data_IF_403197304822
#
_entry.id   IF_403197304822
#
_cell.length_a   1.000
_cell.length_b   1.000
_cell.length_c   1.000
_cell.angle_alpha   90.00
_cell.angle_beta   90.00
_cell.angle_gamma   90.00
#
_symmetry.space_group_name_H-M   'P 1'
#
loop_
_entity.id
_entity.type
_entity.pdbx_description
1 polymer ?
#
# COMPACT_ATOMS: atom_id res chain seq x y z
N UNK A 1 50.79 -27.31 -20.63
CA UNK A 1 49.78 -26.24 -20.90
C UNK A 1 50.12 -25.34 -20.16
N UNK A 2 49.75 -23.87 -21.07
CA UNK A 2 50.63 -22.82 -20.05
C UNK A 2 49.98 -21.68 -18.81
N UNK A 3 51.01 -21.62 -18.37
CA UNK A 3 50.47 -21.77 -16.43
C UNK A 3 49.98 -20.33 -16.73
N UNK A 4 50.76 -19.15 -17.07
CA UNK A 4 49.89 -17.64 -17.25
C UNK A 4 48.69 -17.95 -18.21
N UNK A 5 48.15 -18.70 -19.40
CA UNK A 5 47.13 -18.61 -19.49
C UNK A 5 45.76 -18.89 -18.34
N UNK A 6 46.63 -20.17 -18.16
CA UNK A 6 45.56 -20.69 -16.98
C UNK A 6 45.13 -19.93 -16.21
N UNK A 7 45.95 -18.79 -15.34
CA UNK A 7 45.92 -17.79 -14.19
C UNK A 7 45.16 -17.01 -15.07
N UNK A 8 45.10 -16.61 -15.94
CA UNK A 8 44.43 -15.89 -16.78
C UNK A 8 42.89 -15.70 -16.81
N UNK A 9 42.72 -16.96 -17.44
CA UNK A 9 41.57 -17.10 -17.23
C UNK A 9 40.86 -17.40 -16.09
N UNK A 10 40.86 -18.11 -15.08
CA UNK A 10 40.97 -17.67 -13.45
C UNK A 10 40.47 -16.35 -13.05
N UNK A 11 41.53 -15.62 -12.99
CA UNK A 11 41.37 -14.18 -13.08
C UNK A 11 39.96 -13.70 -13.36
N UNK A 12 39.33 -13.93 -14.56
CA UNK A 12 38.54 -13.44 -15.90
C UNK A 12 37.51 -13.98 -15.01
N UNK A 13 37.82 -15.68 -15.09
CA UNK A 13 36.12 -16.09 -14.50
C UNK A 13 35.73 -15.31 -12.72
N UNK A 14 36.66 -15.06 -11.74
CA UNK A 14 36.35 -14.40 -10.90
C UNK A 14 35.84 -12.95 -10.86
N UNK A 15 36.45 -12.37 -12.22
CA UNK A 15 35.60 -10.84 -12.42
C UNK A 15 34.37 -10.68 -12.79
N UNK A 16 34.25 -11.88 -13.90
CA UNK A 16 32.51 -11.53 -14.64
C UNK A 16 31.79 -12.34 -13.20
N UNK A 17 32.32 -13.48 -12.44
CA UNK A 17 31.15 -13.31 -11.31
C UNK A 17 30.76 -12.49 -10.78
N UNK A 18 32.29 -12.00 -9.96
CA UNK A 18 31.75 -10.44 -8.99
C UNK A 18 30.87 -9.28 -9.52
N UNK A 19 31.13 -9.15 -11.08
CA UNK A 19 30.61 -7.90 -11.98
C UNK A 19 28.84 -8.45 -12.08
N UNK A 20 28.98 -9.85 -12.23
CA UNK A 20 26.96 -10.26 -12.36
C UNK A 20 26.58 -10.53 -10.72
N UNK A 21 27.45 -10.32 -9.83
CA UNK A 21 26.75 -10.91 -8.78
C UNK A 21 26.77 -9.04 -8.34
N UNK A 22 27.20 -8.46 -8.12
CA UNK A 22 27.45 -6.99 -8.03
C UNK A 22 25.80 -6.50 -8.39
N UNK A 23 25.73 -6.70 -9.89
CA UNK A 23 24.35 -6.53 -10.73
C UNK A 23 22.58 -6.65 -10.30
N UNK A 24 23.35 -7.85 -9.84
CA UNK A 24 21.95 -8.58 -9.27
C UNK A 24 21.64 -8.35 -7.60
N UNK A 25 22.76 -7.89 -6.84
CA UNK A 25 22.89 -7.17 -5.31
C UNK A 25 21.95 -5.60 -5.54
N UNK A 26 22.85 -4.97 -6.96
CA UNK A 26 21.80 -3.75 -6.97
C UNK A 26 19.93 -3.76 -7.51
N UNK A 27 20.08 -4.30 -8.13
CA UNK A 27 18.80 -5.05 -8.94
C UNK A 27 18.05 -5.19 -7.30
N UNK A 28 18.41 -6.19 -6.55
CA UNK A 28 17.60 -6.84 -5.39
C UNK A 28 17.36 -5.69 -4.52
N UNK A 29 17.97 -5.16 -4.27
CA UNK A 29 18.07 -3.66 -3.24
C UNK A 29 17.03 -2.81 -3.64
N UNK A 30 17.09 -2.19 -5.21
CA UNK A 30 15.98 -1.69 -5.85
C UNK A 30 14.87 -2.40 -5.76
N UNK A 31 14.34 -3.87 -6.27
CA UNK A 31 13.32 -4.28 -6.42
C UNK A 31 13.07 -4.50 -4.69
N UNK A 32 13.37 -4.71 -4.01
CA UNK A 32 13.03 -4.79 -2.20
C UNK A 32 12.57 -3.09 -1.69
N UNK A 33 13.23 -2.00 -1.91
CA UNK A 33 13.02 -0.82 -1.43
C UNK A 33 11.38 -0.87 -2.17
N UNK A 34 10.80 -0.89 -3.79
CA UNK A 34 9.96 -0.40 -4.04
C UNK A 34 8.51 -1.16 -3.56
N UNK A 35 9.11 -2.82 -3.17
CA UNK A 35 8.16 -3.57 -2.47
C UNK A 35 7.71 -2.94 -1.27
N UNK A 36 8.99 -2.39 -0.14
CA UNK A 36 8.47 -1.52 1.08
C UNK A 36 7.70 -0.94 0.86
N UNK A 37 8.39 0.00 -0.27
CA UNK A 37 7.69 1.19 -0.12
C UNK A 37 5.80 1.06 -0.45
N UNK A 38 5.45 0.22 -0.87
CA UNK A 38 4.34 0.29 -1.42
C UNK A 38 3.44 -0.57 -0.55
N UNK A 39 4.35 -1.45 0.38
CA UNK A 39 3.90 -2.27 1.71
C UNK A 39 3.44 -0.86 2.52
N UNK A 40 4.56 0.09 2.65
CA UNK A 40 4.15 1.57 4.08
C UNK A 40 2.85 1.90 3.33
N UNK A 41 3.03 2.40 2.07
CA UNK A 41 2.12 3.12 2.19
C UNK A 41 0.01 2.21 2.18
N UNK A 42 0.26 1.25 1.60
CA UNK A 42 -0.52 0.45 2.04
C UNK A 42 -1.29 0.17 3.71
N UNK A 43 0.12 -0.05 4.58
CA UNK A 43 -0.29 0.52 5.91
C UNK A 43 -0.81 1.74 6.19
N UNK A 44 -0.35 2.30 5.81
CA UNK A 44 -0.35 3.96 5.87
C UNK A 44 -2.12 4.31 5.47
N UNK A 45 -2.49 3.57 4.38
CA UNK A 45 -3.98 3.65 4.11
C UNK A 45 -4.69 2.95 4.85
N UNK A 46 -4.41 1.73 5.38
CA UNK A 46 -5.40 0.69 6.49
C UNK A 46 -5.46 1.63 7.61
N UNK A 47 -4.12 2.47 8.37
CA UNK A 47 -4.17 2.88 9.64
C UNK A 47 -5.38 4.33 9.52
N UNK A 48 -5.00 5.48 8.18
CA UNK A 48 -5.80 6.04 7.78
C UNK A 48 -7.20 5.63 8.07
N UNK A 49 -7.98 4.86 7.61
CA UNK A 49 -9.22 3.97 7.00
C UNK A 49 -9.36 3.39 8.59
N UNK A 50 -8.64 3.20 9.33
CA UNK A 50 -9.29 2.62 11.11
C UNK A 50 -9.51 3.86 11.55
N UNK A 51 -8.02 4.95 11.77
CA UNK A 51 -8.73 6.25 11.93
C UNK A 51 -10.51 6.89 11.91
N UNK A 52 -10.41 6.67 10.80
CA UNK A 52 -11.88 7.23 10.18
C UNK A 52 -12.63 6.59 11.19
N UNK A 53 -12.81 5.23 10.95
CA UNK A 53 -13.79 4.44 11.00
C UNK A 53 -14.27 4.55 12.87
N UNK A 54 -12.66 4.69 13.38
CA UNK A 54 -12.95 4.67 14.61
C UNK A 54 -13.72 6.34 15.42
N UNK A 55 -13.30 7.45 14.55
CA UNK A 55 -13.90 8.61 14.70
C UNK A 55 -15.68 8.35 13.94
N UNK A 56 -15.92 7.57 13.46
CA UNK A 56 -17.21 7.46 12.71
C UNK A 56 -17.98 6.89 13.54
N UNK A 57 -17.49 5.51 13.92
CA UNK A 57 -17.96 4.58 15.43
C UNK A 57 -18.00 5.71 16.61
N UNK A 58 -17.18 6.17 16.95
CA UNK A 58 -17.34 7.19 18.60
C UNK A 58 -18.03 8.29 18.32
N UNK A 59 -18.41 9.12 17.06
CA UNK A 59 -18.76 10.25 17.19
C UNK A 59 -20.84 10.33 15.94
N UNK A 60 -20.53 9.49 15.57
CA UNK A 60 -21.64 9.10 14.89
C UNK A 60 -22.91 8.05 15.22
N UNK A 61 -24.26 8.24 15.05
CA UNK A 61 -25.39 7.40 15.34
C UNK A 61 -25.72 6.40 14.01
N UNK A 62 -24.33 6.17 13.33
CA UNK A 62 -24.11 5.25 12.35
C UNK A 62 -25.21 5.95 10.71
N UNK A 63 -25.47 7.19 11.36
CA UNK A 63 -26.39 7.73 10.26
C UNK A 63 -25.77 8.23 9.21
N UNK A 64 -25.96 8.21 7.88
CA UNK A 64 -25.18 8.40 6.39
C UNK A 64 -25.10 10.07 6.39
N UNK A 65 -26.01 10.76 7.09
CA UNK A 65 -25.47 12.20 6.87
C UNK A 65 -25.02 12.38 7.78
N UNK A 66 -25.08 12.28 8.95
CA UNK A 66 -23.92 12.32 10.06
C UNK A 66 -22.30 12.36 9.42
N UNK A 67 -22.36 11.09 9.30
CA UNK A 67 -20.86 10.20 8.68
C UNK A 67 -20.57 11.16 7.62
N UNK A 68 -21.60 11.54 6.65
CA UNK A 68 -21.17 12.32 5.67
C UNK A 68 -20.45 13.72 6.14
N UNK A 69 -21.26 14.54 7.08
CA UNK A 69 -20.72 15.82 7.40
C UNK A 69 -19.57 15.73 8.34
N UNK A 70 -19.12 14.46 9.12
CA UNK A 70 -17.71 14.47 9.52
C UNK A 70 -16.65 14.05 8.61
N UNK A 71 -17.23 13.49 7.23
CA UNK A 71 -16.56 13.29 6.46
C UNK A 71 -15.60 14.53 5.70
N UNK A 72 -16.44 15.60 6.03
CA UNK A 72 -16.37 16.74 5.11
C UNK A 72 -14.93 17.41 4.92
N UNK A 73 -14.11 16.94 6.41
CA UNK A 73 -12.66 17.66 7.00
C UNK A 73 -11.83 16.31 6.54
N UNK A 74 -12.36 15.37 5.41
CA UNK A 74 -11.60 14.26 5.17
C UNK A 74 -10.53 14.66 4.57
N UNK A 75 -9.11 14.18 3.70
CA UNK A 75 -8.24 14.88 2.68
C UNK A 75 -8.77 14.35 1.07
N UNK A 76 -9.87 13.00 1.01
CA UNK A 76 -10.28 12.45 0.41
C UNK A 76 -11.35 13.03 0.24
N UNK A 77 -12.15 13.35 0.85
CA UNK A 77 -13.91 13.83 0.66
C UNK A 77 -14.21 14.22 -1.30
N UNK A 78 -13.71 14.78 -1.31
CA UNK A 78 -14.06 15.07 -3.09
C UNK A 78 -14.06 13.77 -3.79
N UNK A 79 -13.29 12.96 -3.24
CA UNK A 79 -13.51 11.58 -3.93
C UNK A 79 -14.33 10.08 -3.71
N UNK A 80 -15.33 11.11 -2.93
CA UNK A 80 -15.66 9.99 -2.17
C UNK A 80 -17.44 9.74 -2.78
N UNK A 81 -17.84 9.48 -3.21
CA UNK A 81 -19.61 8.86 -3.69
C UNK A 81 -20.23 9.09 -2.49
N UNK A 82 -21.03 9.92 -2.25
CA UNK A 82 -21.88 10.05 -1.03
C UNK A 82 -23.31 9.65 -1.84
N UNK A 83 -23.52 9.99 -2.86
CA UNK A 83 -25.18 9.75 -3.27
C UNK A 83 -25.47 7.93 -3.60
N UNK A 84 -24.64 7.19 -3.82
CA UNK A 84 -24.59 5.72 -3.55
C UNK A 84 -24.48 5.33 -2.09
N UNK A 85 -25.46 3.87 -1.65
CA UNK A 85 -25.13 3.36 -0.67
C UNK A 85 -24.05 2.89 -0.31
N UNK A 86 -23.09 2.57 -0.48
CA UNK A 86 -21.28 2.47 -0.50
C UNK A 86 -20.82 3.67 -0.69
N UNK A 87 -20.32 4.56 0.29
CA UNK A 87 -19.24 4.71 0.60
C UNK A 87 -17.81 4.40 0.44
N UNK A 88 -17.17 4.68 -0.21
CA UNK A 88 -15.35 3.88 -0.38
C UNK A 88 -14.43 5.11 0.52
N UNK A 89 -14.12 4.31 1.30
CA UNK A 89 -12.71 4.90 1.76
C UNK A 89 -11.03 4.53 0.64
N UNK A 90 -10.28 4.78 1.40
CA UNK A 90 -8.74 4.09 0.84
C UNK A 90 -9.17 2.35 0.15
N UNK A 91 -8.87 1.83 1.61
CA UNK A 91 -8.83 0.66 2.15
C UNK A 91 -10.67 -0.23 2.22
N UNK A 92 -11.37 0.65 2.36
CA UNK A 92 -12.34 0.00 3.09
C UNK A 92 -13.39 0.68 2.42
N UNK A 93 -14.91 -0.33 2.97
CA UNK A 93 -15.96 0.30 1.95
C UNK A 93 -16.89 0.35 3.19
N UNK A 94 -17.73 1.48 2.96
CA UNK A 94 -19.10 1.57 4.38
C UNK A 94 -20.37 1.12 3.12
N UNK A 95 -21.08 0.18 3.27
CA UNK A 95 -22.58 -0.29 3.25
C UNK A 95 -23.21 0.39 4.08
N UNK A 96 -24.00 1.29 3.34
CA UNK A 96 -25.31 1.55 3.72
C UNK A 96 -26.57 1.10 3.63
N UNK A 97 -27.64 0.71 4.77
CA UNK A 97 -29.33 0.52 4.66
C UNK A 97 -30.29 1.17 5.05
N UNK A 98 -31.07 1.88 4.15
CA UNK A 98 -32.37 2.80 4.88
C UNK A 98 -31.33 4.24 5.80
N UNK A 99 -30.37 4.74 4.68
CA UNK A 99 -29.39 5.61 5.46
C UNK A 99 -29.08 5.48 6.53
N UNK A 100 -28.88 4.20 7.05
CA UNK A 100 -27.63 3.87 8.61
C UNK A 100 -26.44 2.48 7.90
N UNK A 101 -25.37 2.95 8.35
CA UNK A 101 -24.24 2.02 8.09
C UNK A 101 -24.68 0.75 8.74
N UNK A 102 -24.55 -0.01 7.52
CA UNK A 102 -25.26 -1.72 8.02
C UNK A 102 -23.50 -2.61 8.39
N UNK A 103 -22.73 -2.70 7.65
CA UNK A 103 -21.33 -3.57 6.92
C UNK A 103 -20.42 -2.50 6.66
N UNK A 104 -19.22 -2.75 7.29
CA UNK A 104 -18.03 -1.86 6.64
C UNK A 104 -17.20 -3.97 6.40
N UNK A 105 -16.59 -3.32 4.98
CA UNK A 105 -15.75 -4.74 4.40
C UNK A 105 -14.45 -3.93 3.80
N UNK A 106 -13.22 -4.65 3.94
CA UNK A 106 -11.80 -4.39 3.70
C UNK A 106 -12.41 -4.25 2.01
N UNK A 107 -11.69 -3.09 1.43
CA UNK A 107 -11.52 -3.74 -0.20
C UNK A 107 -9.93 -3.81 -0.39
N UNK A 108 -9.78 -5.23 -0.37
CA UNK A 108 -8.61 -5.81 -0.91
C UNK A 108 -7.64 -5.85 -0.04
#
# INVERSE_FOLDING_TARGET
MNKWKTAFWICLTFLIIATCSLMYAVYAVIDQSVTLMYLNDDYDRADADLETIIHIVNKTDMDKAEIEAELKTHPYFEYMDFATDTIELKRTVLIFENDTLKTMKNRW
#
